data_IF_773527726882
#
_entry.id   IF_773527726882
#
_cell.length_a   1.000
_cell.length_b   1.000
_cell.length_c   1.000
_cell.angle_alpha   90.00
_cell.angle_beta   90.00
_cell.angle_gamma   90.00
#
_symmetry.space_group_name_H-M   'P 1'
#
loop_
_entity.id
_entity.type
_entity.pdbx_description
1 polymer ?
#
# COMPACT_ATOMS: atom_id res chain seq x y z
N UNK A 1 -5.64 -6.40 -15.01
CA UNK A 1 -4.57 -6.17 -14.71
C UNK A 1 -3.59 -7.20 -13.48
N UNK A 2 -2.20 -7.48 -13.57
CA UNK A 2 -1.94 -8.22 -12.34
C UNK A 2 -1.24 -6.99 -11.95
N UNK A 3 -1.79 -7.43 -10.78
CA UNK A 3 -1.90 -6.29 -9.82
C UNK A 3 -0.65 -6.34 -8.55
N UNK A 4 -0.13 -7.48 -8.40
CA UNK A 4 0.73 -8.03 -7.84
C UNK A 4 2.35 -7.26 -7.72
N UNK A 5 2.61 -7.13 -9.08
CA UNK A 5 4.22 -6.85 -8.27
C UNK A 5 3.75 -5.00 -8.17
N UNK A 6 2.95 -4.18 -8.12
CA UNK A 6 2.29 -3.22 -7.39
C UNK A 6 2.18 -3.25 -5.31
N UNK A 7 1.33 -4.26 -5.14
CA UNK A 7 1.69 -4.72 -4.02
C UNK A 7 2.53 -5.56 -3.70
N UNK A 8 3.80 -6.05 -4.16
CA UNK A 8 5.08 -5.76 -3.60
C UNK A 8 5.37 -4.88 -3.62
N UNK A 9 5.69 -3.68 -4.40
CA UNK A 9 6.17 -2.16 -4.40
C UNK A 9 5.28 -1.70 -2.92
N UNK A 10 4.43 -1.70 -2.84
CA UNK A 10 3.84 -1.04 -1.47
C UNK A 10 3.79 -1.21 -0.44
N UNK A 11 4.02 -3.05 -0.61
CA UNK A 11 4.41 -4.04 1.29
C UNK A 11 6.23 -3.26 1.27
N UNK A 12 7.03 -3.45 0.23
CA UNK A 12 8.38 -2.74 0.69
C UNK A 12 8.33 -1.16 1.04
N UNK A 13 7.49 -0.37 0.16
CA UNK A 13 7.78 1.31 0.57
C UNK A 13 6.70 1.36 2.03
N UNK A 14 5.74 0.94 2.64
CA UNK A 14 5.50 0.63 3.90
C UNK A 14 6.12 0.41 4.85
N UNK A 15 7.28 -1.18 4.47
CA UNK A 15 8.13 -1.74 5.79
C UNK A 15 9.43 -0.41 5.82
N UNK A 16 9.77 -0.35 4.78
CA UNK A 16 10.87 0.95 5.06
C UNK A 16 10.56 2.20 5.66
N UNK A 17 9.12 2.85 5.32
CA UNK A 17 8.72 3.75 6.11
C UNK A 17 8.56 3.62 7.72
N UNK A 18 8.06 2.12 8.00
CA UNK A 18 7.95 1.94 9.27
C UNK A 18 9.20 1.54 9.96
N UNK A 19 10.48 1.25 9.64
CA UNK A 19 11.91 1.29 9.79
C UNK A 19 12.76 2.76 9.66
N UNK A 20 11.66 3.56 9.30
CA UNK A 20 12.05 4.95 9.59
C UNK A 20 13.27 4.98 8.28
N UNK A 21 13.68 4.77 7.47
CA UNK A 21 14.17 4.57 6.06
C UNK A 21 13.96 5.51 4.93
N UNK A 22 12.57 5.54 4.98
CA UNK A 22 11.83 6.52 4.13
C UNK A 22 11.03 8.08 4.99
N UNK A 23 10.57 9.00 4.11
CA UNK A 23 9.78 9.84 4.83
C UNK A 23 8.51 9.73 4.16
N UNK A 24 7.30 10.16 4.86
CA UNK A 24 5.92 9.49 4.74
C UNK A 24 5.76 10.02 3.35
N UNK A 25 5.99 11.26 2.89
CA UNK A 25 5.67 12.11 1.52
C UNK A 25 6.41 11.02 0.22
N UNK A 26 7.54 10.60 0.86
CA UNK A 26 7.95 9.64 -0.71
C UNK A 26 7.01 8.44 -0.81
N UNK A 27 6.47 7.88 0.06
CA UNK A 27 5.73 6.60 0.52
C UNK A 27 4.56 7.17 -0.08
N UNK A 28 3.66 7.72 -0.03
CA UNK A 28 2.56 8.45 -0.50
C UNK A 28 2.67 8.75 -1.86
N UNK A 29 4.16 9.46 -2.44
CA UNK A 29 4.17 9.54 -3.89
C UNK A 29 4.79 8.31 -4.88
N UNK A 30 5.19 7.66 -3.97
CA UNK A 30 5.48 5.94 -4.44
C UNK A 30 4.08 5.24 -4.74
N UNK A 31 3.25 5.55 -4.00
CA UNK A 31 2.14 4.50 -4.07
C UNK A 31 1.10 5.36 -4.83
N UNK A 32 0.96 6.65 -4.74
CA UNK A 32 -0.35 7.32 -5.58
C UNK A 32 -0.26 7.93 -6.70
N UNK A 33 1.04 7.74 -6.89
CA UNK A 33 1.21 8.97 -8.43
C UNK A 33 1.11 7.49 -9.44
N UNK A 34 1.61 5.83 -9.40
CA UNK A 34 1.67 4.97 -9.97
C UNK A 34 0.13 4.34 -10.15
N UNK A 35 -0.62 4.88 -8.71
CA UNK A 35 -1.59 4.56 -8.64
C UNK A 35 -2.87 5.22 -9.63
N UNK A 36 -2.62 7.16 -9.71
CA UNK A 36 -3.28 7.30 -10.64
C UNK A 36 -3.32 7.52 -12.00
N UNK A 37 -1.91 6.67 -12.55
CA UNK A 37 -1.22 6.79 -14.45
C UNK A 37 -1.83 5.38 -14.38
N UNK A 38 -2.04 4.27 -13.47
CA UNK A 38 -3.10 3.04 -14.01
C UNK A 38 -4.36 3.31 -13.98
N UNK A 39 -4.68 3.21 -15.48
CA UNK A 39 -6.29 3.28 -15.73
C UNK A 39 -7.14 2.10 -14.54
N UNK A 40 -6.24 0.96 -14.14
CA UNK A 40 -7.21 0.03 -13.23
C UNK A 40 -5.83 -1.01 -12.60
N UNK A 41 -5.66 -0.94 -11.62
CA UNK A 41 -4.38 -1.91 -11.44
C UNK A 41 -4.90 -3.26 -10.85
N UNK A 42 -6.25 -3.45 -10.08
CA UNK A 42 -6.89 -4.56 -9.31
C UNK A 42 -7.90 -4.00 -8.33
N UNK A 43 -8.69 -4.93 -7.28
CA UNK A 43 -9.33 -4.19 -6.54
C UNK A 43 -8.26 -3.88 -5.25
N UNK A 44 -7.46 -4.98 -4.52
CA UNK A 44 -6.66 -4.49 -3.57
C UNK A 44 -5.84 -3.83 -3.95
N UNK A 45 -5.46 -3.36 -5.24
CA UNK A 45 -4.77 -2.27 -5.42
C UNK A 45 -5.04 -0.97 -5.77
N UNK A 46 -6.39 -0.83 -5.90
CA UNK A 46 -7.10 0.47 -6.18
C UNK A 46 -7.68 0.72 -4.72
N UNK A 47 -8.11 -0.36 -4.27
CA UNK A 47 -8.39 0.23 -2.06
C UNK A 47 -7.04 0.90 -1.71
N UNK A 48 -5.81 0.01 -1.72
CA UNK A 48 -4.58 0.30 -1.09
C UNK A 48 -4.17 1.52 -1.64
N UNK A 49 -4.30 2.13 -2.60
CA UNK A 49 -4.43 3.48 -2.74
C UNK A 49 -5.13 4.67 -2.61
N UNK A 50 -6.51 4.10 -2.41
CA UNK A 50 -7.32 5.12 -1.74
C UNK A 50 -7.43 5.32 -0.33
N UNK A 51 -6.51 4.03 0.18
CA UNK A 51 -6.27 4.41 1.56
C UNK A 51 -4.89 5.10 1.92
N UNK A 52 -3.99 5.11 1.43
CA UNK A 52 -2.82 5.90 1.16
C UNK A 52 -3.12 7.56 0.83
N UNK A 53 -4.04 7.69 0.07
CA UNK A 53 -4.69 9.25 -0.18
C UNK A 53 -5.25 9.48 1.05
N UNK A 54 -6.41 8.45 1.86
CA UNK A 54 -7.00 8.83 2.66
C UNK A 54 -5.81 9.54 4.23
N UNK A 55 -5.33 8.56 3.89
CA UNK A 55 -3.89 8.76 4.94
C UNK A 55 -3.47 10.64 5.05
N UNK A 56 -2.80 10.61 3.55
CA UNK A 56 -2.36 12.03 3.67
C UNK A 56 -2.85 13.15 3.38
N UNK A 57 -4.38 12.92 3.22
CA UNK A 57 -5.43 13.96 4.12
C UNK A 57 -5.49 14.25 5.15
N UNK A 58 -5.79 13.70 5.92
CA UNK A 58 -5.99 13.38 7.09
C UNK A 58 -4.55 13.48 8.39
N UNK A 59 -3.72 13.15 7.69
CA UNK A 59 -1.96 13.81 8.13
C UNK A 59 -2.08 15.89 7.70
N UNK A 60 -2.21 15.57 6.22
CA UNK A 60 -2.21 17.01 6.13
C UNK A 60 -3.15 17.95 7.02
N UNK A 61 -4.36 17.45 7.54
CA UNK A 61 -5.69 17.93 8.45
C UNK A 61 -5.10 18.10 9.99
N UNK A 62 -4.27 17.54 9.91
CA UNK A 62 -4.15 17.16 11.78
C UNK A 62 -4.80 15.88 12.25
N UNK A 63 -5.59 15.58 11.85
CA UNK A 63 -6.84 14.26 11.82
C UNK A 63 -6.05 13.24 12.58
N UNK A 64 -4.90 13.14 11.91
CA UNK A 64 -4.19 12.16 12.61
C UNK A 64 -2.91 12.11 12.81
N UNK A 65 -2.27 11.54 14.13
CA UNK A 65 -0.60 12.03 14.68
C UNK A 65 -0.20 11.19 14.08
N UNK A 66 0.92 10.78 14.42
CA UNK A 66 2.41 9.90 13.57
C UNK A 66 2.07 8.72 14.54
N UNK A 67 1.95 8.31 15.07
CA UNK A 67 1.51 6.73 16.09
C UNK A 67 0.25 6.29 15.16
N UNK A 68 -1.26 7.25 15.22
CA UNK A 68 -1.93 6.61 14.80
C UNK A 68 -2.03 5.81 13.06
N UNK A 69 -1.25 7.24 12.23
CA UNK A 69 -0.26 7.10 11.34
C UNK A 69 0.12 5.81 10.90
N UNK A 70 1.15 5.77 11.59
CA UNK A 70 1.63 4.44 11.86
C UNK A 70 1.09 3.25 12.08
N UNK A 71 0.49 3.34 12.71
CA UNK A 71 -0.51 2.13 13.37
C UNK A 71 -1.73 1.64 12.10
N UNK A 72 -2.13 3.01 11.49
CA UNK A 72 -2.60 2.35 10.63
C UNK A 72 -2.42 1.75 9.06
N UNK A 73 -1.03 2.22 8.59
CA UNK A 73 -0.13 1.27 8.01
C UNK A 73 0.28 0.19 8.33
N UNK A 74 0.46 -0.11 9.32
CA UNK A 74 0.45 -2.03 9.79
C UNK A 74 -0.24 -2.41 9.50
N UNK A 75 -1.45 -2.01 9.69
CA UNK A 75 -2.79 -2.52 9.44
C UNK A 75 -3.00 -2.66 7.81
N UNK A 76 -2.66 -1.91 7.00
CA UNK A 76 -2.40 -1.66 5.70
C UNK A 76 -1.88 -2.80 5.18
N UNK A 77 -0.74 -2.87 5.69
CA UNK A 77 0.93 -4.00 5.55
C UNK A 77 0.26 -5.25 5.72
N UNK A 78 -0.33 -5.40 6.91
CA UNK A 78 -0.86 -6.63 6.90
C UNK A 78 -2.08 -7.13 6.01
N UNK A 79 -2.86 -6.10 5.47
CA UNK A 79 -3.67 -7.02 4.46
C UNK A 79 -2.84 -6.79 2.88
N UNK A 80 -2.02 -6.10 2.44
CA UNK A 80 -1.52 -6.16 1.65
C UNK A 80 -0.76 -8.17 1.49
N UNK A 81 0.06 -7.79 2.13
CA UNK A 81 0.57 -9.57 2.53
C UNK A 81 -0.72 -10.72 2.73
N UNK A 82 -1.37 -10.46 3.36
CA UNK A 82 -2.57 -11.43 3.06
C UNK A 82 -3.04 -11.44 1.47
N UNK A 83 -3.16 -9.92 0.75
CA UNK A 83 -3.71 -10.22 -0.69
C UNK A 83 -2.83 -11.08 -1.40
N UNK A 84 -1.23 -10.89 -1.06
CA UNK A 84 -0.12 -11.47 -1.85
C UNK A 84 -0.85 -12.66 -2.14
N UNK A 85 -0.41 -13.33 -0.56
CA UNK A 85 -0.94 -14.71 -0.27
C UNK A 85 -1.63 -15.76 -0.92
N UNK A 86 -2.72 -14.67 -0.64
CA UNK A 86 -4.10 -15.17 -1.43
C UNK A 86 -3.77 -15.29 -3.15
N UNK A 87 -3.20 -14.41 -3.71
CA UNK A 87 -2.87 -14.20 -5.00
C UNK A 87 -1.76 -15.98 -5.86
N UNK A 88 -0.89 -15.80 -4.28
CA UNK A 88 -0.08 -17.12 -4.43
C UNK A 88 -0.54 -18.34 -4.21
N UNK A 89 -1.54 -18.65 -3.62
CA UNK A 89 -2.36 -19.85 -3.44
C UNK A 89 -3.21 -20.01 -4.52
N UNK A 90 -3.73 -18.92 -5.26
CA UNK A 90 -4.29 -19.23 -6.39
C UNK A 90 -3.46 -19.99 -7.63
N UNK A 91 -2.61 -19.97 -7.65
CA UNK A 91 -1.28 -20.44 -8.87
C UNK A 91 -1.34 -21.70 -8.28
N UNK A 92 -2.10 -22.86 -9.50
CA UNK A 92 -2.02 -24.39 -9.52
C UNK A 92 -0.68 -24.62 -9.88
N UNK A 93 0.50 -24.99 -9.03
CA UNK A 93 1.47 -25.93 -8.76
C UNK A 93 1.01 -26.64 -10.28
N UNK A 94 1.13 -26.37 -11.67
CA UNK A 94 1.29 -26.83 -12.74
C UNK A 94 2.70 -27.63 -13.01
N UNK A 95 2.15 -28.72 -13.25
CA UNK A 95 3.31 -30.61 -13.53
C UNK A 95 4.07 -29.86 -14.99
#
# INVERSE_FOLDING_TARGET
>A
MDERPFLEQVRQLIAEFLAGQRPFAELVTGIVLPGWEAQQLGPAADDVVAEVEALAVWRSEWVLDEEEMRAALRALLERVERSLDAGAASVPLGR
#
